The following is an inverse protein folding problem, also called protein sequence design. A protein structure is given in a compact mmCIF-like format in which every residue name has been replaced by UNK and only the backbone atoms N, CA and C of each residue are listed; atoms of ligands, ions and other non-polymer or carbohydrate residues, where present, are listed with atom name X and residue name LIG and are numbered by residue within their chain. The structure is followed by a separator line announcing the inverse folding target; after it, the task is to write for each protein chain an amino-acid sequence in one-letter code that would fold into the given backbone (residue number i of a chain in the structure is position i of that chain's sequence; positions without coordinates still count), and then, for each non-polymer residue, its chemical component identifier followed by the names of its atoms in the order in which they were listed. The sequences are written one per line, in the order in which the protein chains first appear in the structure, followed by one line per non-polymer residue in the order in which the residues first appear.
data_IF_691414932863
#
_entry.id   IF_691414932863
#
_cell.length_a   1.000
_cell.length_b   1.000
_cell.length_c   1.000
_cell.angle_alpha   90.00
_cell.angle_beta   90.00
_cell.angle_gamma   90.00
#
_symmetry.space_group_name_H-M   'P 1'
#
loop_
_entity.id
_entity.type
_entity.pdbx_description
1 polymer ?
#
# COMPACT_ATOMS: atom_id res chain seq x y z
N UNK A 1 -61.56 25.80 34.27
CA UNK A 1 -61.99 24.51 34.01
C UNK A 1 -61.50 23.66 33.07
N UNK A 2 -60.58 23.42 33.98
CA UNK A 2 -59.79 21.81 33.43
C UNK A 2 -60.20 20.44 33.44
N UNK A 3 -60.03 19.14 32.30
CA UNK A 3 -61.18 18.15 32.41
C UNK A 3 -59.56 16.85 33.16
N UNK A 4 -60.74 15.82 33.49
CA UNK A 4 -60.07 15.10 34.04
C UNK A 4 -58.69 14.16 33.67
N UNK A 5 -57.95 13.97 34.74
CA UNK A 5 -56.78 12.57 34.54
C UNK A 5 -57.25 11.31 34.43
N UNK A 6 -57.10 10.72 33.51
CA UNK A 6 -57.29 8.95 33.34
C UNK A 6 -55.99 8.35 33.86
N UNK A 7 -56.75 7.30 34.35
CA UNK A 7 -55.85 5.99 35.07
C UNK A 7 -55.14 5.72 33.73
N UNK A 8 -54.28 5.60 33.41
CA UNK A 8 -53.15 4.21 31.99
C UNK A 8 -53.22 3.08 33.41
N UNK A 9 -53.51 1.66 32.87
CA UNK A 9 -53.14 0.35 33.02
C UNK A 9 -51.68 -0.05 33.28
N UNK A 10 -51.78 -0.40 34.80
CA UNK A 10 -49.84 -1.17 34.92
C UNK A 10 -49.35 -1.80 34.07
N UNK A 11 -48.48 -2.10 33.60
CA UNK A 11 -47.45 -2.78 32.78
C UNK A 11 -47.16 -4.30 33.34
N UNK A 12 -47.47 -5.33 32.95
CA UNK A 12 -47.24 -6.68 33.12
C UNK A 12 -46.22 -7.14 33.40
N UNK A 13 -45.52 -7.89 34.13
CA UNK A 13 -44.54 -8.30 34.58
C UNK A 13 -43.56 -9.20 33.30
N UNK A 14 -42.64 -8.87 32.79
CA UNK A 14 -42.31 -10.40 31.56
C UNK A 14 -41.00 -10.88 32.93
N UNK A 15 -40.91 -12.57 32.68
CA UNK A 15 -40.24 -13.36 33.07
C UNK A 15 -38.48 -13.26 32.68
N UNK A 16 -37.67 -13.33 34.06
CA UNK A 16 -36.23 -13.55 33.74
C UNK A 16 -35.60 -13.85 32.36
N UNK A 17 -35.31 -13.33 31.24
CA UNK A 17 -34.70 -13.70 30.37
C UNK A 17 -33.33 -14.96 30.75
N UNK A 18 -33.41 -16.28 30.67
CA UNK A 18 -31.88 -17.33 30.74
C UNK A 18 -30.72 -16.46 30.12
N UNK A 19 -30.09 -16.11 31.15
CA UNK A 19 -28.52 -15.40 30.11
C UNK A 19 -28.25 -16.79 29.81
N UNK A 20 -27.75 -17.40 28.88
CA UNK A 20 -27.28 -18.03 27.64
C UNK A 20 -25.39 -17.09 27.70
N UNK A 21 -24.45 -18.15 28.57
CA UNK A 21 -22.86 -17.47 28.63
C UNK A 21 -22.81 -17.49 27.10
N UNK A 22 -22.69 -16.45 26.59
CA UNK A 22 -22.08 -16.13 25.38
C UNK A 22 -21.00 -15.57 25.20
N UNK A 23 -19.75 -16.18 26.03
CA UNK A 23 -18.67 -15.47 25.71
C UNK A 23 -18.15 -14.56 24.46
N UNK A 24 -18.93 -13.82 24.03
CA UNK A 24 -18.24 -12.88 22.91
C UNK A 24 -16.55 -13.27 23.21
N UNK A 25 -15.63 -13.08 22.01
CA UNK A 25 -13.78 -13.13 22.59
C UNK A 25 -13.83 -11.67 22.47
N UNK A 26 -13.77 -10.81 23.58
CA UNK A 26 -13.49 -9.74 23.71
C UNK A 26 -12.16 -9.65 23.15
N UNK A 27 -12.57 -9.19 21.41
CA UNK A 27 -11.47 -8.96 20.36
C UNK A 27 -10.94 -7.72 21.11
N UNK A 28 -9.63 -8.76 21.77
CA UNK A 28 -8.14 -7.49 22.20
C UNK A 28 -7.67 -6.53 20.89
N UNK A 29 -8.35 -5.03 20.95
CA UNK A 29 -7.73 -4.31 20.25
C UNK A 29 -6.13 -4.64 19.99
N UNK A 30 -5.71 -5.25 19.73
CA UNK A 30 -4.06 -5.18 19.28
C UNK A 30 -4.39 -3.89 18.78
N UNK A 31 -3.75 -2.95 19.50
CA UNK A 31 -3.22 -1.63 19.06
C UNK A 31 -2.53 -1.83 17.52
N UNK A 32 -3.12 -1.67 16.28
CA UNK A 32 -2.28 -1.83 15.16
C UNK A 32 -1.31 -0.81 15.22
N UNK A 33 -0.17 -1.13 15.46
CA UNK A 33 1.07 -0.13 15.47
C UNK A 33 1.58 0.26 14.32
N UNK A 34 0.85 1.23 13.74
CA UNK A 34 1.31 1.70 12.71
C UNK A 34 2.81 2.26 12.79
N UNK A 35 3.41 1.59 11.25
CA UNK A 35 5.14 2.20 11.26
C UNK A 35 4.85 3.72 11.09
N UNK A 36 5.73 4.55 11.56
CA UNK A 36 5.93 5.99 11.30
C UNK A 36 7.34 6.64 10.22
N UNK A 37 6.96 7.22 9.75
CA UNK A 37 8.10 8.13 8.80
C UNK A 37 7.63 9.71 9.46
N UNK A 38 8.85 10.26 9.81
CA UNK A 38 8.75 11.18 10.15
C UNK A 38 7.48 11.48 10.99
N UNK A 39 6.00 12.67 10.91
CA UNK A 39 4.89 13.09 11.34
C UNK A 39 4.04 12.08 10.51
N UNK A 40 4.03 11.19 9.99
CA UNK A 40 3.15 10.11 8.98
C UNK A 40 3.41 8.60 9.34
N UNK A 41 2.06 8.22 9.56
CA UNK A 41 1.68 6.63 9.76
C UNK A 41 1.91 6.03 8.81
N UNK A 42 2.15 5.04 8.38
CA UNK A 42 1.89 4.18 7.53
C UNK A 42 1.17 3.40 7.10
N UNK A 43 -0.15 3.34 6.89
CA UNK A 43 -1.31 2.56 6.26
C UNK A 43 -0.71 1.10 5.52
N UNK A 44 -0.42 0.22 6.29
CA UNK A 44 -0.08 -1.02 5.17
C UNK A 44 -1.01 -1.93 5.00
N UNK A 45 -2.30 -2.16 5.67
CA UNK A 45 -3.37 -2.97 5.14
C UNK A 45 -3.85 -1.94 3.76
N UNK A 46 -4.32 -0.59 3.71
CA UNK A 46 -4.72 -0.32 2.55
C UNK A 46 -3.51 -0.33 1.66
N UNK A 47 -2.17 -0.02 1.71
CA UNK A 47 -1.52 -0.47 0.87
C UNK A 47 -1.51 -1.87 0.41
N UNK A 48 -1.20 -2.64 1.16
CA UNK A 48 -1.48 -4.08 0.64
C UNK A 48 -3.03 -4.35 -0.02
N UNK A 49 -3.49 -4.00 0.11
CA UNK A 49 -5.42 -4.06 -0.59
C UNK A 49 -5.59 -3.30 -1.67
N UNK A 50 -4.34 -2.24 -2.36
CA UNK A 50 -4.10 -1.37 -3.04
C UNK A 50 -3.05 -2.19 -4.36
N UNK A 51 -2.33 -2.19 -3.59
CA UNK A 51 -0.78 -2.12 -4.72
C UNK A 51 -0.72 -3.57 -4.76
N UNK A 52 -1.06 -4.86 -3.72
CA UNK A 52 -0.48 -6.35 -4.30
C UNK A 52 -1.16 -7.02 -5.25
N UNK A 53 -2.65 -6.37 -5.41
CA UNK A 53 -3.57 -7.42 -6.71
C UNK A 53 -2.95 -6.54 -7.88
N UNK A 54 -2.62 -5.19 -7.89
CA UNK A 54 -2.12 -4.78 -8.93
C UNK A 54 -0.36 -4.88 -9.28
N UNK A 55 0.11 -5.73 -8.52
CA UNK A 55 1.50 -6.26 -8.73
C UNK A 55 1.52 -7.88 -8.94
N UNK A 56 0.31 -8.17 -9.27
CA UNK A 56 0.14 -9.53 -9.87
C UNK A 56 0.59 -9.63 -11.53
N UNK A 57 1.69 -10.26 -11.93
CA UNK A 57 2.11 -10.55 -13.18
C UNK A 57 0.80 -11.35 -13.72
N UNK A 58 0.54 -10.61 -15.00
CA UNK A 58 -0.56 -10.83 -15.74
C UNK A 58 0.19 -11.01 -17.42
N UNK A 59 -0.40 -11.63 -18.19
CA UNK A 59 0.19 -12.59 -19.40
C UNK A 59 0.02 -11.32 -20.43
N UNK A 60 -1.50 -10.33 -20.21
CA UNK A 60 -1.77 -9.34 -21.10
C UNK A 60 -1.08 -7.52 -20.57
N UNK A 61 0.20 -8.01 -19.67
CA UNK A 61 0.61 -6.77 -19.25
C UNK A 61 1.85 -6.51 -19.87
N UNK A 62 1.78 -5.24 -20.44
CA UNK A 62 3.38 -4.55 -21.43
C UNK A 62 4.27 -3.62 -20.84
N UNK A 63 3.75 -3.05 -19.72
CA UNK A 63 4.35 -2.19 -18.86
C UNK A 63 3.98 -2.27 -17.34
N UNK A 64 5.15 -2.11 -16.24
CA UNK A 64 4.67 -1.66 -14.97
C UNK A 64 4.76 -0.67 -14.76
N UNK A 65 4.03 0.59 -14.07
CA UNK A 65 4.76 1.59 -13.79
C UNK A 65 4.89 1.73 -11.79
N UNK A 66 5.48 1.96 -11.37
CA UNK A 66 5.58 1.86 -9.99
C UNK A 66 5.96 3.36 -9.46
N UNK A 67 4.96 4.07 -8.75
CA UNK A 67 5.44 5.46 -8.29
C UNK A 67 5.03 5.07 -7.46
N UNK A 68 5.76 4.91 -5.85
CA UNK A 68 7.47 4.80 -6.08
C UNK A 68 7.88 3.58 -4.89
N UNK A 69 8.74 3.09 -5.21
CA UNK A 69 9.36 1.94 -4.01
C UNK A 69 10.10 2.74 -3.37
N UNK A 70 9.87 3.02 -2.11
CA UNK A 70 10.22 3.87 -0.71
C UNK A 70 10.47 3.19 0.48
N UNK A 71 10.36 4.07 1.52
CA UNK A 71 10.68 3.58 2.95
C UNK A 71 9.47 3.06 3.11
N UNK A 72 8.21 3.81 2.89
CA UNK A 72 6.76 3.66 3.38
C UNK A 72 6.16 2.35 2.77
N UNK A 73 6.18 2.04 1.64
CA UNK A 73 5.85 0.66 1.00
C UNK A 73 6.87 -0.44 1.62
N UNK A 74 8.20 -0.32 2.13
CA UNK A 74 8.90 -1.12 2.39
C UNK A 74 8.59 -1.57 3.62
N UNK A 75 7.68 -0.94 4.40
CA UNK A 75 7.11 -1.76 5.39
C UNK A 75 6.05 -3.09 5.63
N UNK A 76 5.62 -2.85 4.45
CA UNK A 76 4.93 -3.95 3.85
C UNK A 76 6.09 -5.50 3.41
N UNK A 77 6.01 -6.45 4.25
CA UNK A 77 6.59 -7.93 3.98
C UNK A 77 6.05 -8.25 2.75
N UNK A 78 5.02 -8.01 2.09
CA UNK A 78 4.84 -8.57 1.07
C UNK A 78 4.90 -7.70 -0.56
N UNK A 79 4.99 -6.03 -0.15
CA UNK A 79 5.60 -4.99 -1.20
C UNK A 79 6.28 -5.66 -1.52
N UNK A 80 7.76 -6.04 -0.95
CA UNK A 80 9.01 -5.91 -1.52
C UNK A 80 9.13 -7.27 -2.38
N UNK A 81 8.84 -8.45 -2.13
CA UNK A 81 8.47 -9.71 -3.04
C UNK A 81 7.59 -9.62 -4.13
N UNK A 82 6.37 -9.27 -4.04
CA UNK A 82 5.61 -8.60 -5.13
C UNK A 82 6.45 -7.48 -6.56
N UNK A 83 7.34 -6.28 -6.09
CA UNK A 83 7.73 -5.79 -6.90
C UNK A 83 9.14 -6.53 -7.43
N UNK A 84 9.60 -7.39 -6.38
CA UNK A 84 11.02 -8.71 -7.18
C UNK A 84 10.34 -9.29 -8.57
N UNK A 85 9.12 -10.35 -7.96
CA UNK A 85 8.42 -11.18 -9.16
C UNK A 85 7.80 -10.23 -10.22
N UNK A 86 7.80 -9.00 -10.31
CA UNK A 86 7.03 -8.14 -11.48
C UNK A 86 8.68 -7.76 -12.27
N UNK A 87 9.30 -7.44 -11.48
CA UNK A 87 10.99 -7.03 -12.46
C UNK A 87 11.63 -8.57 -12.62
N UNK A 88 11.61 -9.62 -12.23
CA UNK A 88 11.38 -10.94 -12.50
C UNK A 88 10.62 -11.37 -13.65
N UNK A 89 9.66 -10.58 -14.64
CA UNK A 89 8.68 -11.25 -15.15
C UNK A 89 9.16 -10.99 -16.38
N UNK A 90 10.16 -10.42 -17.04
CA UNK A 90 10.89 -9.93 -18.49
C UNK A 90 9.52 -8.88 -19.40
N UNK A 91 8.81 -8.27 -18.17
CA UNK A 91 7.84 -7.05 -18.45
C UNK A 91 8.68 -5.78 -18.24
N UNK A 92 8.93 -5.05 -18.97
CA UNK A 92 9.33 -3.74 -18.95
C UNK A 92 8.64 -3.11 -17.25
N UNK A 93 9.64 -2.35 -17.38
CA UNK A 93 9.40 -1.81 -15.68
C UNK A 93 9.76 -0.43 -15.91
N UNK A 94 9.05 0.50 -15.46
CA UNK A 94 9.54 2.22 -15.25
C UNK A 94 8.87 1.94 -13.60
N UNK A 95 10.33 2.42 -12.75
CA UNK A 95 10.42 2.64 -10.94
C UNK A 95 10.67 3.62 -10.62
N UNK A 96 10.35 4.51 -9.63
CA UNK A 96 10.86 5.75 -8.95
C UNK A 96 11.46 4.73 -7.89
N UNK A 97 12.60 5.06 -7.29
CA UNK A 97 13.16 5.04 -6.19
C UNK A 97 14.05 6.18 -5.34
N UNK A 98 14.15 6.37 -4.16
CA UNK A 98 14.56 7.47 -3.26
C UNK A 98 16.20 7.01 -3.72
N UNK A 99 17.37 8.64 -3.96
CA UNK A 99 18.20 8.80 -3.70
C UNK A 99 18.50 8.54 -2.09
N UNK A 100 20.27 7.48 -1.92
CA UNK A 100 20.59 7.73 -0.49
C UNK A 100 20.63 8.82 0.12
N UNK A 101 20.58 8.95 1.15
CA UNK A 101 20.69 10.32 2.19
C UNK A 101 21.65 10.27 3.13
N UNK A 102 22.71 10.69 3.21
CA UNK A 102 23.51 10.31 4.10
C UNK A 102 24.10 9.43 4.68
N UNK A 103 24.10 8.56 3.58
CA UNK A 103 24.73 7.17 3.44
C UNK A 103 23.69 6.31 4.45
N UNK A 104 22.48 6.79 4.63
CA UNK A 104 21.57 5.75 4.83
C UNK A 104 20.79 5.20 3.32
N UNK A 105 21.27 4.12 3.63
CA UNK A 105 20.77 3.27 2.41
C UNK A 105 19.96 2.32 2.56
N UNK A 106 18.28 2.21 1.48
CA UNK A 106 17.98 1.10 2.17
C UNK A 106 17.85 0.07 1.34
N UNK A 107 17.60 -1.25 2.28
CA UNK A 107 18.37 -2.35 1.50
C UNK A 107 17.47 -2.66 0.44
N UNK A 108 16.42 -2.37 0.47
CA UNK A 108 14.94 -3.15 -0.74
C UNK A 108 15.53 -1.92 -1.95
N UNK A 109 15.78 -1.18 -1.33
CA UNK A 109 15.90 0.17 -2.47
C UNK A 109 17.30 -0.26 -3.36
N UNK A 110 18.10 -0.16 -2.55
CA UNK A 110 19.63 -0.36 -3.01
C UNK A 110 19.73 -1.89 -3.73
N UNK A 111 19.10 -2.74 -3.38
CA UNK A 111 18.53 -4.00 -4.07
C UNK A 111 18.22 -3.61 -5.74
N UNK A 112 17.18 -3.10 -5.66
CA UNK A 112 16.36 -2.16 -7.41
C UNK A 112 17.28 -1.53 -7.92
N UNK A 113 18.01 -0.72 -7.28
CA UNK A 113 18.80 0.48 -8.08
C UNK A 113 20.19 -0.80 -8.86
N UNK A 114 20.47 -1.93 -7.75
CA UNK A 114 21.79 -2.37 -8.14
C UNK A 114 21.35 -3.70 -9.03
N UNK A 115 19.84 -3.70 -9.21
CA UNK A 115 19.54 -4.80 -10.63
C UNK A 115 20.13 -4.96 -11.13
N UNK A 116 20.99 -5.99 -11.89
CA UNK A 116 21.64 -5.90 -13.50
C UNK A 116 21.06 -5.18 -14.75
N UNK A 117 19.63 -5.70 -14.62
CA UNK A 117 18.66 -5.51 -15.67
C UNK A 117 18.60 -3.98 -15.68
N UNK A 118 18.67 -2.66 -14.74
CA UNK A 118 18.35 -1.76 -14.07
C UNK A 118 19.09 -0.58 -14.71
N UNK A 119 18.47 0.30 -15.73
CA UNK A 119 18.65 1.51 -16.08
C UNK A 119 18.13 2.57 -15.45
N UNK A 120 19.37 3.22 -14.68
CA UNK A 120 19.34 4.11 -13.39
C UNK A 120 18.95 5.86 -14.06
N UNK A 121 18.28 6.80 -14.05
CA UNK A 121 18.15 8.04 -14.04
C UNK A 121 18.16 9.07 -13.00
N UNK A 122 18.95 9.11 -12.91
CA UNK A 122 19.00 10.09 -11.57
C UNK A 122 18.51 11.92 -12.11
N UNK A 123 17.15 12.13 -11.42
CA UNK A 123 16.53 13.60 -11.54
C UNK A 123 16.82 14.38 -10.37
N UNK A 124 17.11 15.63 -11.27
CA UNK A 124 17.78 17.39 -10.33
C UNK A 124 16.57 17.38 -11.01
N UNK A 125 16.84 19.25 -10.36
CA UNK A 125 15.85 20.24 -11.03
C UNK A 125 16.46 20.86 -12.57
N UNK A 126 17.75 20.87 -12.88
CA UNK A 126 18.10 21.28 -14.12
C UNK A 126 17.83 19.85 -14.61
N UNK A 127 17.41 18.52 -14.84
CA UNK A 127 17.77 17.71 -15.96
C UNK A 127 16.39 17.50 -16.09
N UNK A 128 15.26 17.80 -15.62
CA UNK A 128 14.06 17.19 -15.58
C UNK A 128 13.10 16.69 -16.41
N UNK A 129 13.52 17.68 -17.72
CA UNK A 129 13.03 17.63 -18.99
C UNK A 129 13.67 16.67 -19.86
N UNK A 130 15.18 16.97 -20.24
CA UNK A 130 16.23 16.38 -20.53
C UNK A 130 15.99 14.57 -20.17
N UNK A 131 15.64 14.49 -18.81
CA UNK A 131 15.43 13.19 -18.58
C UNK A 131 13.98 12.72 -19.09
N UNK A 132 13.17 13.41 -18.93
CA UNK A 132 11.93 12.88 -19.52
C UNK A 132 11.87 12.38 -20.86
N UNK A 133 12.46 13.20 -21.74
CA UNK A 133 12.73 12.43 -23.41
C UNK A 133 13.35 11.18 -23.72
N UNK A 134 14.13 11.49 -22.53
CA UNK A 134 15.23 9.81 -22.21
C UNK A 134 14.80 9.12 -21.69
N UNK A 135 13.96 9.17 -20.84
CA UNK A 135 13.24 7.55 -20.35
C UNK A 135 11.76 7.28 -21.04
N UNK A 136 11.19 8.28 -21.75
CA UNK A 136 10.26 8.55 -22.81
C UNK A 136 11.06 7.19 -24.02
N UNK A 137 11.70 8.10 -24.95
CA UNK A 137 12.48 7.14 -26.02
C UNK A 137 12.87 5.62 -25.38
N UNK A 138 13.55 5.12 -23.98
CA UNK A 138 13.95 4.40 -24.18
C UNK A 138 12.61 3.19 -23.53
N UNK A 139 11.65 3.48 -23.20
CA UNK A 139 10.55 2.91 -22.79
C UNK A 139 10.37 2.48 -24.27
N UNK A 140 9.35 3.66 -24.63
CA UNK A 140 9.53 3.60 -26.41
C UNK A 140 9.65 2.53 -26.99
N UNK A 141 11.39 2.37 -27.19
CA UNK A 141 12.42 1.34 -27.76
C UNK A 141 11.86 0.16 -27.24
N UNK A 142 11.68 -0.25 -25.75
CA UNK A 142 11.65 -1.59 -25.17
C UNK A 142 10.19 -2.06 -25.79
N UNK A 143 8.91 -1.05 -25.42
CA UNK A 143 7.58 -1.51 -26.32
C UNK A 143 7.95 -2.12 -27.76
N UNK A 144 8.26 -1.46 -28.52
CA UNK A 144 8.30 -1.37 -29.30
C UNK A 144 8.98 -2.71 -30.11
N UNK A 145 9.60 -3.69 -29.49
CA UNK A 145 10.50 -4.89 -29.54
C UNK A 145 9.45 -6.12 -29.04
N UNK A 146 8.52 -5.82 -28.69
CA UNK A 146 7.75 -6.75 -28.45
C UNK A 146 6.20 -6.57 -29.36
#
# INVERSE_FOLDING_TARGET
PAPRRGRLPRPTRWPPRRRGASSSPARRRESVRWPTVGRYKVDIASLESLALPELQVKDDTDLFIIDEVGKMELFSSAFFPAVMRVIESNIPVLATIPVPRLGRDIPGVARLRNHPGAVIYTLNTGNRDAMREGVYNHLSSLLQKR
#
